data_IF_719233469459
#
_entry.id   IF_719233469459
#
_cell.length_a   1.000
_cell.length_b   1.000
_cell.length_c   1.000
_cell.angle_alpha   90.00
_cell.angle_beta   90.00
_cell.angle_gamma   90.00
#
_symmetry.space_group_name_H-M   'P 1'
#
loop_
_entity.id
_entity.type
_entity.pdbx_description
1 polymer ?
#
# COMPACT_ATOMS: atom_id res chain seq x y z
N UNK A 1 49.96 -12.42 11.61
CA UNK A 1 48.74 -13.39 11.56
C UNK A 1 47.92 -11.87 11.12
N UNK A 2 47.22 -11.87 10.38
CA UNK A 2 46.33 -10.92 9.71
C UNK A 2 44.77 -11.64 9.24
N UNK A 3 44.14 -10.90 9.41
CA UNK A 3 42.74 -10.68 9.22
C UNK A 3 41.72 -10.13 8.31
N UNK A 4 41.26 -10.19 7.02
CA UNK A 4 40.38 -8.85 6.80
C UNK A 4 38.89 -9.23 6.47
N UNK A 5 37.76 -8.73 7.08
CA UNK A 5 36.81 -8.60 6.27
C UNK A 5 36.08 -7.94 5.42
N UNK A 6 35.09 -8.42 4.38
CA UNK A 6 35.00 -7.42 3.33
C UNK A 6 33.52 -7.92 3.50
N UNK A 7 32.54 -6.61 2.96
CA UNK A 7 31.42 -7.02 2.40
C UNK A 7 31.33 -6.75 0.91
N UNK A 8 31.19 -6.93 0.23
CA UNK A 8 31.29 -7.19 -1.53
C UNK A 8 33.33 -6.83 -1.85
N UNK A 9 33.05 -5.54 -1.76
CA UNK A 9 34.75 -4.81 -2.13
C UNK A 9 34.55 -3.91 -1.17
N UNK A 10 33.89 -3.64 -0.28
CA UNK A 10 34.54 -2.66 1.03
C UNK A 10 34.86 -3.66 2.18
N UNK A 11 36.45 -2.84 2.24
CA UNK A 11 37.14 -3.79 3.69
C UNK A 11 35.70 -3.51 4.91
N UNK A 12 35.41 -4.02 5.77
CA UNK A 12 34.50 -3.63 7.08
C UNK A 12 35.47 -3.88 8.15
N UNK A 13 36.63 -4.87 8.15
CA UNK A 13 37.35 -4.46 9.18
C UNK A 13 39.14 -5.33 8.85
N UNK A 14 39.69 -4.30 9.31
CA UNK A 14 40.99 -4.78 8.95
C UNK A 14 42.19 -5.31 10.23
N UNK A 15 43.07 -6.20 10.25
CA UNK A 15 43.26 -6.57 11.79
C UNK A 15 45.01 -7.07 10.98
N UNK A 16 46.29 -7.03 11.73
CA UNK A 16 47.33 -7.38 10.97
C UNK A 16 48.15 -7.27 12.56
N UNK A 17 48.99 -7.98 12.80
CA UNK A 17 50.60 -7.93 13.47
C UNK A 17 49.67 -7.29 15.28
N UNK A 18 49.21 -7.93 15.50
CA UNK A 18 48.02 -7.23 17.21
C UNK A 18 47.50 -6.09 17.05
N UNK A 19 47.17 -5.33 15.93
CA UNK A 19 46.65 -4.31 15.69
C UNK A 19 45.51 -4.30 14.75
N UNK A 20 44.49 -3.30 15.52
CA UNK A 20 43.24 -3.10 14.20
C UNK A 20 44.19 -1.81 13.24
N UNK A 21 43.64 -2.09 11.71
CA UNK A 21 43.76 -0.83 10.79
C UNK A 21 43.23 -0.39 10.89
N UNK A 22 42.99 1.42 10.39
CA UNK A 22 41.69 2.24 9.88
C UNK A 22 41.82 2.36 8.86
N UNK A 23 43.23 2.57 7.89
CA UNK A 23 43.37 3.63 7.41
C UNK A 23 42.42 3.61 5.46
N UNK A 24 42.37 2.20 5.79
CA UNK A 24 41.33 1.58 4.43
C UNK A 24 40.04 1.31 4.77
N UNK A 25 39.33 1.03 6.00
CA UNK A 25 38.44 0.75 5.86
C UNK A 25 37.40 1.91 5.31
N UNK A 26 36.42 0.76 5.32
CA UNK A 26 34.84 1.77 4.52
C UNK A 26 34.52 2.63 5.33
N UNK A 27 33.96 4.20 5.11
CA UNK A 27 33.35 5.01 6.32
C UNK A 27 32.28 4.45 6.73
N UNK A 28 31.38 3.72 6.11
CA UNK A 28 30.24 3.35 6.59
C UNK A 28 30.56 1.94 8.15
N UNK A 29 31.76 1.55 7.99
CA UNK A 29 31.94 0.83 9.31
C UNK A 29 33.14 0.91 10.47
N UNK A 30 33.40 2.68 10.06
CA UNK A 30 34.23 3.23 11.07
C UNK A 30 33.59 3.34 12.66
N UNK A 31 34.40 3.07 13.29
CA UNK A 31 34.06 3.13 14.79
C UNK A 31 32.52 2.36 15.63
N UNK A 32 32.28 1.38 14.40
CA UNK A 32 30.90 0.44 14.63
C UNK A 32 31.52 -1.50 14.10
N UNK A 33 33.39 -1.16 14.37
CA UNK A 33 33.47 -2.61 14.30
C UNK A 33 34.32 -2.83 15.17
N UNK A 34 34.27 -4.20 15.20
CA UNK A 34 35.50 -4.86 16.11
C UNK A 34 35.84 -6.35 16.57
N UNK A 35 37.19 -6.89 15.97
CA UNK A 35 36.94 -8.41 16.00
C UNK A 35 37.88 -8.40 16.77
N UNK A 36 36.95 -10.02 17.56
CA UNK A 36 36.64 -10.44 19.08
C UNK A 36 38.06 -11.42 18.94
N UNK A 37 39.23 -10.74 19.69
CA UNK A 37 40.40 -11.49 19.66
C UNK A 37 40.70 -12.37 20.33
N UNK A 38 39.98 -12.75 21.56
CA UNK A 38 39.71 -13.85 22.66
C UNK A 38 39.40 -15.51 21.97
N UNK A 39 38.51 -15.22 21.00
CA UNK A 39 38.32 -16.35 20.11
C UNK A 39 39.46 -16.99 19.39
N UNK A 40 40.03 -16.02 18.46
CA UNK A 40 41.00 -16.21 17.30
C UNK A 40 42.17 -17.25 17.68
N UNK A 41 42.26 -17.60 19.31
CA UNK A 41 42.96 -18.60 19.74
C UNK A 41 42.46 -19.81 19.80
N UNK A 42 41.27 -19.94 19.97
CA UNK A 42 40.84 -21.46 19.71
C UNK A 42 39.74 -21.45 17.89
N UNK A 43 40.77 -20.82 17.28
CA UNK A 43 40.23 -21.14 15.70
C UNK A 43 38.94 -20.84 14.93
N UNK A 44 38.86 -18.88 16.20
CA UNK A 44 37.18 -18.75 15.61
C UNK A 44 37.85 -17.39 15.22
N UNK A 45 37.48 -17.17 13.86
CA UNK A 45 37.51 -15.34 13.57
C UNK A 45 35.94 -14.98 13.76
N UNK A 46 36.00 -13.90 14.85
CA UNK A 46 34.33 -13.23 15.17
C UNK A 46 34.35 -12.31 14.65
N UNK A 47 34.28 -11.63 13.87
CA UNK A 47 33.79 -9.62 13.06
C UNK A 47 32.17 -9.39 14.18
N UNK A 48 32.13 -8.43 15.48
CA UNK A 48 31.12 -7.38 15.82
C UNK A 48 31.13 -6.59 15.08
N UNK A 49 29.85 -6.17 15.03
CA UNK A 49 29.19 -4.37 13.91
C UNK A 49 28.18 -4.33 14.84
N UNK A 50 28.49 -2.60 15.46
CA UNK A 50 27.68 -2.14 16.14
C UNK A 50 26.47 -1.17 15.60
N UNK A 51 25.62 -1.45 16.29
CA UNK A 51 24.35 -0.21 15.29
C UNK A 51 23.87 -0.35 13.98
N UNK A 52 23.36 -2.15 13.80
CA UNK A 52 23.10 -2.46 12.80
C UNK A 52 21.95 -1.74 11.78
N UNK A 53 21.86 -1.24 10.70
CA UNK A 53 21.07 -0.96 9.75
C UNK A 53 20.68 -1.62 8.55
N UNK A 54 19.79 -1.37 8.00
CA UNK A 54 18.95 -2.25 6.67
C UNK A 54 20.64 -2.27 5.05
N UNK A 55 21.33 -0.91 5.77
CA UNK A 55 22.39 -0.85 4.41
C UNK A 55 23.66 -1.94 5.01
N UNK A 56 23.58 -2.90 6.39
CA UNK A 56 24.29 -3.32 6.55
C UNK A 56 24.02 -4.84 6.20
N UNK A 57 23.35 -5.56 5.55
CA UNK A 57 22.86 -6.24 4.96
C UNK A 57 23.35 -6.89 3.56
N UNK A 58 24.01 -7.97 3.58
CA UNK A 58 24.47 -8.39 2.40
C UNK A 58 25.63 -9.79 2.89
N UNK A 59 26.80 -10.02 1.47
CA UNK A 59 27.78 -11.00 1.58
C UNK A 59 29.00 -10.40 2.01
N UNK A 60 29.55 -11.17 3.45
CA UNK A 60 30.42 -10.93 3.97
C UNK A 60 31.30 -11.98 3.46
N UNK A 61 32.60 -11.71 3.44
CA UNK A 61 33.68 -12.51 3.65
C UNK A 61 34.95 -12.09 4.35
N UNK A 62 35.32 -13.55 5.00
CA UNK A 62 36.59 -13.58 5.89
C UNK A 62 37.82 -13.82 5.11
N UNK A 63 38.77 -12.79 5.19
CA UNK A 63 40.07 -13.52 4.84
C UNK A 63 41.14 -13.71 6.11
N UNK A 64 41.52 -14.62 6.42
CA UNK A 64 42.46 -15.34 7.10
C UNK A 64 43.97 -15.73 6.53
N UNK A 65 45.15 -15.15 7.61
CA UNK A 65 46.36 -15.45 7.00
C UNK A 65 47.07 -15.62 8.13
N UNK A 66 48.13 -16.69 8.63
CA UNK A 66 48.96 -16.91 9.80
C UNK A 66 50.40 -17.06 9.12
N UNK A 67 50.44 -16.85 7.79
CA UNK A 67 51.76 -16.91 7.30
C UNK A 67 52.08 -18.28 6.53
N UNK A 68 51.57 -19.47 7.53
CA UNK A 68 51.74 -20.57 6.80
C UNK A 68 50.24 -21.19 6.29
N UNK A 69 49.36 -20.22 6.60
CA UNK A 69 48.15 -21.20 6.42
C UNK A 69 47.48 -19.92 5.37
N UNK A 70 46.29 -20.16 4.90
CA UNK A 70 45.46 -19.13 4.56
C UNK A 70 44.47 -19.78 3.83
N UNK A 71 42.68 -19.31 4.56
CA UNK A 71 41.65 -19.56 4.45
C UNK A 71 40.49 -18.62 3.93
N UNK A 72 39.66 -18.27 3.40
CA UNK A 72 38.67 -17.64 3.19
C UNK A 72 37.21 -18.70 3.56
N UNK A 73 36.29 -17.98 4.22
CA UNK A 73 35.25 -18.19 5.21
C UNK A 73 34.07 -17.07 4.22
N UNK A 74 32.99 -17.20 3.80
CA UNK A 74 31.94 -16.32 3.52
C UNK A 74 30.46 -16.55 3.92
N UNK A 75 29.36 -15.69 4.63
CA UNK A 75 28.37 -15.80 4.84
C UNK A 75 27.41 -14.41 4.31
N UNK A 76 26.46 -14.90 4.72
CA UNK A 76 25.38 -13.83 4.14
C UNK A 76 24.45 -13.09 5.42
N UNK A 77 24.82 -12.02 5.47
CA UNK A 77 23.98 -11.28 7.13
C UNK A 77 22.52 -10.70 6.22
N UNK A 78 21.59 -11.30 6.68
CA UNK A 78 20.41 -10.49 6.50
C UNK A 78 19.88 -9.89 7.83
N UNK A 79 19.00 -8.78 7.32
CA UNK A 79 18.54 -7.72 8.51
C UNK A 79 17.19 -7.78 9.10
N UNK A 80 16.24 -8.34 9.37
CA UNK A 80 15.00 -8.25 9.90
C UNK A 80 15.06 -6.62 10.15
N UNK A 81 14.31 -5.47 9.64
CA UNK A 81 14.08 -4.35 10.30
C UNK A 81 12.71 -4.36 11.02
N UNK A 82 12.48 -4.09 11.63
CA UNK A 82 10.97 -3.27 12.17
C UNK A 82 10.84 -2.31 11.87
N UNK A 83 11.01 -1.56 10.31
CA UNK A 83 11.24 -0.65 9.85
C UNK A 83 9.48 -0.40 9.51
N UNK A 84 8.50 0.50 9.79
CA UNK A 84 7.39 0.33 9.52
C UNK A 84 6.75 0.62 7.92
N UNK A 85 6.40 -0.76 7.86
CA UNK A 85 5.36 -1.57 6.77
C UNK A 85 4.52 -0.20 6.35
N UNK A 86 4.81 0.23 5.45
CA UNK A 86 3.98 1.19 4.23
C UNK A 86 2.81 2.12 5.12
N UNK A 87 3.27 2.91 5.63
CA UNK A 87 1.63 3.39 6.07
C UNK A 87 1.21 3.89 4.96
N UNK A 88 0.21 3.53 4.06
CA UNK A 88 -0.69 3.65 3.24
C UNK A 88 -1.32 4.88 4.39
N UNK A 89 -1.48 5.77 3.72
CA UNK A 89 -2.51 6.94 4.51
C UNK A 89 -3.82 5.96 5.15
N UNK A 90 -4.02 6.12 6.20
CA UNK A 90 -5.19 5.53 6.95
C UNK A 90 -6.34 6.28 6.59
N UNK A 91 -6.33 7.63 5.71
CA UNK A 91 -7.18 8.43 5.16
C UNK A 91 -7.55 7.39 3.89
N UNK A 92 -7.38 6.85 3.06
CA UNK A 92 -7.44 6.26 2.12
C UNK A 92 -8.69 5.14 2.37
N UNK A 93 -8.35 4.57 3.81
CA UNK A 93 -9.06 3.46 3.84
C UNK A 93 -10.59 4.07 4.60
N UNK A 94 -10.39 5.51 5.00
CA UNK A 94 -11.32 5.47 5.46
C UNK A 94 -12.20 6.29 4.35
N UNK A 95 -12.16 7.49 3.71
CA UNK A 95 -12.48 7.83 2.38
C UNK A 95 -12.73 6.98 1.51
N UNK A 96 -12.52 5.43 1.32
CA UNK A 96 -13.16 4.52 0.87
C UNK A 96 -14.13 4.48 1.59
N UNK A 97 -14.77 4.05 2.86
CA UNK A 97 -16.26 3.88 4.06
C UNK A 97 -17.02 4.65 3.70
N UNK A 98 -16.39 5.93 3.58
CA UNK A 98 -17.37 7.51 3.39
C UNK A 98 -17.89 6.99 1.67
N UNK A 99 -17.35 7.55 1.03
CA UNK A 99 -17.88 6.72 -0.53
C UNK A 99 -18.77 6.11 -0.75
N UNK A 100 -18.16 4.25 -0.31
CA UNK A 100 -19.44 3.45 -0.69
C UNK A 100 -20.38 3.13 0.31
N UNK A 101 -20.19 3.96 1.48
CA UNK A 101 -21.19 3.44 2.54
C UNK A 101 -22.11 5.16 2.52
N UNK A 102 -22.03 6.45 2.78
CA UNK A 102 -22.27 7.81 2.78
C UNK A 102 -23.07 8.06 1.89
N UNK A 103 -22.67 7.93 0.41
CA UNK A 103 -23.20 8.34 -0.91
C UNK A 103 -24.38 7.79 -1.04
N UNK A 104 -24.20 6.10 -1.07
CA UNK A 104 -25.80 5.40 -1.25
C UNK A 104 -26.31 5.84 -0.08
N UNK A 105 -26.14 5.81 0.98
CA UNK A 105 -27.42 6.27 2.19
C UNK A 105 -28.06 7.48 1.93
N UNK A 106 -27.09 8.43 1.39
CA UNK A 106 -27.75 10.03 1.42
C UNK A 106 -28.39 9.80 -0.15
N UNK A 107 -28.06 8.84 -1.06
CA UNK A 107 -29.13 9.09 -2.42
C UNK A 107 -29.92 8.53 -1.83
N UNK A 108 -30.02 7.04 -0.71
CA UNK A 108 -31.38 6.47 -0.67
C UNK A 108 -31.91 7.47 -0.16
N UNK A 109 -31.80 8.23 1.01
CA UNK A 109 -32.49 9.24 1.66
C UNK A 109 -32.99 10.32 0.80
N UNK A 110 -32.27 10.70 -0.12
CA UNK A 110 -33.24 11.94 -0.92
C UNK A 110 -34.39 11.35 -2.18
N UNK A 111 -33.98 9.93 -2.45
CA UNK A 111 -34.80 9.44 -3.27
C UNK A 111 -36.27 9.31 -2.48
N UNK A 112 -36.02 8.80 -1.01
CA UNK A 112 -37.27 8.42 -0.14
C UNK A 112 -37.92 9.58 -0.23
N UNK A 113 -37.06 11.25 0.35
CA UNK A 113 -37.49 12.05 0.44
C UNK A 113 -38.53 12.60 -0.84
N UNK A 114 -37.78 12.60 -2.00
CA UNK A 114 -38.23 12.88 -3.28
C UNK A 114 -40.00 12.52 -3.15
N UNK A 115 -40.90 13.06 -3.06
CA UNK A 115 -42.14 12.53 -3.07
C UNK A 115 -42.11 12.07 -4.30
N UNK A 116 -42.27 10.31 -4.06
CA UNK A 116 -42.78 9.86 -5.37
C UNK A 116 -44.18 10.35 -6.22
N UNK A 117 -44.17 11.81 -7.07
CA UNK A 117 -44.41 11.54 -8.07
C UNK A 117 -44.98 10.87 -8.94
N UNK A 118 -46.09 9.58 -8.28
CA UNK A 118 -46.32 8.33 -8.99
C UNK A 118 -46.79 8.81 -10.53
N UNK A 119 -46.12 8.60 -11.17
CA UNK A 119 -47.02 8.32 -12.36
C UNK A 119 -48.15 7.93 -11.97
N UNK A 120 -49.46 8.35 -11.93
CA UNK A 120 -50.54 7.25 -11.57
C UNK A 120 -51.31 7.82 -13.03
N UNK A 121 -50.90 6.21 -13.48
CA UNK A 121 -51.63 5.79 -14.95
C UNK A 121 -53.18 6.91 -14.58
N UNK A 122 -53.67 7.86 -14.64
CA UNK A 122 -54.81 8.41 -15.25
C UNK A 122 -54.79 7.31 -16.11
N UNK A 123 -55.52 6.15 -15.97
CA UNK A 123 -56.72 5.57 -16.96
C UNK A 123 -57.85 7.05 -17.14
N UNK A 124 -57.77 7.93 -17.99
CA UNK A 124 -59.24 8.37 -18.05
C UNK A 124 -60.50 7.57 -18.42
N UNK A 125 -60.96 7.50 -17.08
CA UNK A 125 -62.49 6.56 -17.14
C UNK A 125 -63.31 8.03 -17.39
N UNK A 126 -63.50 8.05 -19.02
CA UNK A 126 -64.58 8.62 -19.31
C UNK A 126 -65.91 8.65 -19.17
N UNK A 127 -66.23 9.32 -17.61
CA UNK A 127 -67.21 8.89 -17.19
C UNK A 127 -68.40 9.19 -18.25
N UNK A 128 -69.50 8.05 -17.75
CA UNK A 128 -70.89 8.21 -19.14
C UNK A 128 -71.41 10.00 -19.00
N UNK A 129 -71.30 10.68 -18.34
CA UNK A 129 -71.59 11.93 -18.37
C UNK A 129 -70.73 12.77 -19.73
N UNK A 130 -69.56 12.24 -19.90
CA UNK A 130 -68.87 12.60 -20.97
C UNK A 130 -69.35 11.96 -22.20
N UNK A 131 -69.52 10.76 -22.11
CA UNK A 131 -70.39 10.33 -23.76
C UNK A 131 -71.83 10.80 -23.63
N UNK A 132 -72.45 10.75 -22.57
CA UNK A 132 -74.01 11.84 -22.88
C UNK A 132 -73.57 12.96 -23.47
N UNK A 133 -72.98 14.12 -23.01
CA UNK A 133 -72.75 15.53 -23.06
C UNK A 133 -71.87 15.26 -24.98
N UNK A 134 -71.42 14.41 -25.21
CA UNK A 134 -70.59 14.46 -26.93
C UNK A 134 -71.64 13.98 -27.75
N UNK A 135 -72.94 13.05 -27.43
CA UNK A 135 -74.69 12.76 -27.62
C UNK A 135 -75.41 13.59 -27.56
N UNK A 136 -75.80 14.48 -26.53
CA UNK A 136 -76.34 15.68 -26.42
C UNK A 136 -75.91 16.79 -27.58
N UNK A 137 -74.62 17.13 -27.57
CA UNK A 137 -74.28 18.29 -28.56
C UNK A 137 -74.13 17.73 -30.37
N UNK A 138 -73.73 16.47 -30.80
CA UNK A 138 -74.03 15.73 -32.05
C UNK A 138 -75.44 15.96 -32.16
N UNK A 139 -76.33 15.37 -31.63
CA UNK A 139 -78.17 15.87 -31.72
C UNK A 139 -78.38 17.36 -32.38
N UNK A 140 -77.98 18.29 -31.42
CA UNK A 140 -78.29 19.25 -31.78
C UNK A 140 -77.67 20.01 -32.55
N UNK A 141 -76.52 19.60 -32.44
CA UNK A 141 -75.66 20.03 -34.46
C UNK A 141 -76.51 19.47 -35.70
N UNK A 142 -76.88 18.01 -35.17
CA UNK A 142 -77.90 17.44 -36.65
C UNK A 142 -79.15 18.69 -36.40
N UNK A 143 -79.75 18.52 -35.72
CA UNK A 143 -80.96 19.24 -36.24
C UNK A 143 -80.87 20.80 -36.26
N UNK A 144 -79.68 21.02 -35.75
CA UNK A 144 -79.55 22.99 -36.80
C UNK A 144 -79.39 22.55 -37.98
N UNK A 145 -78.60 21.78 -38.39
CA UNK A 145 -78.29 21.21 -39.94
C UNK A 145 -79.72 21.03 -41.04
N UNK A 146 -80.72 20.53 -40.12
CA UNK A 146 -81.78 19.58 -40.82
C UNK A 146 -82.96 21.20 -40.71
N UNK A 147 -82.34 22.47 -40.02
CA UNK A 147 -84.06 23.33 -39.96
C UNK A 147 -82.58 24.91 -41.11
N UNK A 148 -81.89 24.20 -41.70
CA UNK A 148 -81.28 25.41 -43.13
C UNK A 148 -81.91 25.12 -44.53
N UNK A 149 -82.60 23.68 -44.55
CA UNK A 149 -82.71 23.36 -45.88
C UNK A 149 -84.57 23.29 -46.15
#
# INVERSE_FOLDING_TARGET
MKVIWFQSLDIVHYYEDGQDKFDNQSPKFQGRTELVKDAITRGNVTLRIWNITASDQGHYKCHFDDGLYQEEAGIELLVSGEGTEQQIPRWNIITAFFMVFWIPIFIISVILILPFRGNHKGDGGRGLLASILDISKKEGQKRNKESEY
#
